data_IF_036674948786
#
_entry.id   IF_036674948786
#
_cell.length_a   1.000
_cell.length_b   1.000
_cell.length_c   1.000
_cell.angle_alpha   90.00
_cell.angle_beta   90.00
_cell.angle_gamma   90.00
#
_symmetry.space_group_name_H-M   'P 1'
#
loop_
_entity.id
_entity.type
_entity.pdbx_description
1 polymer ?
#
# COMPACT_ATOMS: atom_id res chain seq x y z
N UNK A 1 -15.83 10.93 -16.13
CA UNK A 1 -15.80 12.15 -15.14
C UNK A 1 -14.30 11.72 -14.45
N UNK A 2 -13.30 12.79 -14.23
CA UNK A 2 -12.07 12.65 -13.41
C UNK A 2 -12.44 12.13 -11.96
N UNK A 3 -11.95 10.77 -11.42
CA UNK A 3 -12.40 10.05 -10.03
C UNK A 3 -11.05 10.91 -9.62
N UNK A 4 -11.39 11.45 -7.91
CA UNK A 4 -10.91 11.93 -7.05
C UNK A 4 -10.17 10.29 -5.96
N UNK A 5 -9.35 10.40 -6.23
CA UNK A 5 -8.77 8.96 -4.91
C UNK A 5 -7.97 10.29 -4.01
N UNK A 6 -8.36 9.70 -2.70
CA UNK A 6 -7.67 9.66 -1.71
C UNK A 6 -7.02 8.51 -0.51
N UNK A 7 -6.06 8.91 -0.41
CA UNK A 7 -5.57 8.04 0.66
C UNK A 7 -5.31 8.52 1.89
N UNK A 8 -5.57 7.71 2.75
CA UNK A 8 -5.86 7.70 4.05
C UNK A 8 -4.84 6.49 5.06
N UNK A 9 -3.20 7.09 5.10
CA UNK A 9 -2.18 6.20 5.58
C UNK A 9 -1.80 6.51 7.04
N UNK A 10 -2.65 7.42 7.77
CA UNK A 10 -2.18 7.63 9.35
C UNK A 10 -3.34 8.26 9.68
N UNK A 11 -3.55 8.07 10.93
CA UNK A 11 -4.25 7.92 12.43
C UNK A 11 -4.19 9.31 12.74
N UNK A 12 -4.30 10.45 11.92
CA UNK A 12 -4.02 11.98 12.46
C UNK A 12 -6.06 12.16 13.09
N UNK A 13 -6.38 11.90 13.69
CA UNK A 13 -7.98 12.37 14.17
C UNK A 13 -8.43 13.29 13.39
N UNK A 14 -7.76 14.82 13.15
CA UNK A 14 -8.07 16.04 12.70
C UNK A 14 -8.45 16.09 11.51
N UNK A 15 -7.59 15.87 10.70
CA UNK A 15 -6.89 15.22 9.37
C UNK A 15 -8.07 14.24 8.51
N UNK A 16 -8.97 13.09 9.49
CA UNK A 16 -9.00 12.29 8.81
C UNK A 16 -10.70 13.02 9.14
N UNK A 17 -10.99 13.28 10.04
CA UNK A 17 -12.33 13.89 10.83
C UNK A 17 -12.59 15.18 9.42
N UNK A 18 -12.04 15.67 9.53
CA UNK A 18 -12.33 16.89 8.57
C UNK A 18 -12.04 16.66 7.18
N UNK A 19 -11.66 15.40 6.81
CA UNK A 19 -11.74 14.65 5.63
C UNK A 19 -12.76 14.28 5.20
N UNK A 20 -13.91 13.56 6.11
CA UNK A 20 -14.71 12.90 6.32
C UNK A 20 -16.29 13.59 6.80
N UNK A 21 -16.11 14.87 6.64
CA UNK A 21 -17.06 15.72 7.05
C UNK A 21 -18.04 16.26 5.52
N UNK A 22 -17.82 15.89 4.66
CA UNK A 22 -18.27 16.19 3.23
C UNK A 22 -18.48 15.27 2.15
N UNK A 23 -18.34 13.61 3.10
CA UNK A 23 -18.29 12.58 1.86
C UNK A 23 -19.79 12.19 1.45
N UNK A 24 -19.97 12.06 0.80
CA UNK A 24 -21.66 11.51 0.31
C UNK A 24 -21.21 10.01 -0.14
N UNK A 25 -21.79 8.95 0.72
CA UNK A 25 -21.74 7.48 0.25
C UNK A 25 -22.20 6.93 -1.48
N UNK A 26 -22.98 7.85 -1.52
CA UNK A 26 -23.53 7.55 -2.87
C UNK A 26 -22.64 7.42 -4.29
N UNK A 27 -21.52 8.25 -4.04
CA UNK A 27 -20.80 8.45 -5.32
C UNK A 27 -19.21 8.16 -4.31
N UNK A 28 -19.05 7.68 -3.25
CA UNK A 28 -17.92 6.78 -2.32
C UNK A 28 -17.78 5.89 -2.50
N UNK A 29 -16.87 5.06 -2.80
CA UNK A 29 -16.11 3.85 -2.88
C UNK A 29 -15.24 3.66 -1.63
N UNK A 30 -15.27 2.56 -0.96
CA UNK A 30 -14.04 2.82 0.33
C UNK A 30 -13.55 1.43 0.16
N UNK A 31 -11.84 1.63 -0.14
CA UNK A 31 -11.12 0.33 -0.13
C UNK A 31 -10.23 0.43 1.31
N UNK A 32 -10.42 -0.74 1.81
CA UNK A 32 -9.81 -0.81 3.21
C UNK A 32 -8.91 -1.86 3.23
N UNK A 33 -7.49 -1.72 3.13
CA UNK A 33 -6.41 -2.74 2.67
C UNK A 33 -5.92 -3.09 4.21
N UNK A 34 -5.61 -4.22 4.55
CA UNK A 34 -5.07 -4.74 5.69
C UNK A 34 -4.67 -6.12 5.19
N UNK A 35 -3.11 -6.67 5.13
CA UNK A 35 -2.83 -8.64 5.12
C UNK A 35 -3.75 -8.84 5.89
N UNK A 36 -2.56 -8.38 7.17
CA UNK A 36 -3.23 -9.34 8.06
C UNK A 36 -4.72 -9.43 8.90
N UNK A 37 -5.45 -8.44 8.41
CA UNK A 37 -6.68 -7.81 9.18
C UNK A 37 -6.89 -7.34 10.60
N UNK A 38 -5.95 -7.39 11.04
CA UNK A 38 -5.74 -6.80 12.20
C UNK A 38 -4.96 -5.63 12.68
N UNK A 39 -4.19 -5.01 11.89
CA UNK A 39 -3.94 -3.66 11.56
C UNK A 39 -4.48 -2.98 12.64
N UNK A 40 -3.93 -2.22 13.78
CA UNK A 40 -5.06 -1.42 14.58
C UNK A 40 -5.39 0.29 13.43
N UNK A 41 -4.24 0.59 12.97
CA UNK A 41 -4.42 1.86 12.37
C UNK A 41 -5.77 1.60 11.15
N UNK A 42 -5.77 0.38 10.19
CA UNK A 42 -6.63 0.23 9.66
C UNK A 42 -8.00 0.01 10.08
N UNK A 43 -7.88 -0.65 11.42
CA UNK A 43 -9.36 -1.17 11.92
C UNK A 43 -9.87 0.32 12.63
N UNK A 44 -8.63 1.21 12.90
CA UNK A 44 -9.18 2.43 13.65
C UNK A 44 -9.89 3.19 13.00
N UNK A 45 -9.24 3.31 11.80
CA UNK A 45 -10.05 4.27 10.68
C UNK A 45 -11.17 4.11 10.30
N UNK A 46 -11.64 2.55 10.16
CA UNK A 46 -12.89 1.64 9.81
C UNK A 46 -13.37 1.64 10.10
N UNK A 47 -13.56 1.38 11.61
CA UNK A 47 -14.16 1.63 13.14
C UNK A 47 -15.30 3.03 12.65
N UNK A 48 -14.46 4.17 12.95
CA UNK A 48 -14.86 5.26 12.71
C UNK A 48 -15.64 5.36 11.53
N UNK A 49 -15.49 5.42 10.45
CA UNK A 49 -16.41 5.35 9.16
C UNK A 49 -17.58 4.45 9.59
N UNK A 50 -17.77 3.76 10.37
CA UNK A 50 -18.91 2.43 10.48
C UNK A 50 -19.57 3.43 11.23
N UNK A 51 -18.97 3.92 12.63
CA UNK A 51 -19.90 4.83 13.11
C UNK A 51 -20.41 6.07 12.35
N UNK A 52 -19.83 6.73 12.07
CA UNK A 52 -20.07 7.92 11.05
C UNK A 52 -21.07 7.74 10.12
N UNK A 53 -21.49 6.51 9.51
CA UNK A 53 -22.17 5.70 8.51
C UNK A 53 -23.90 5.04 8.95
N UNK A 54 -23.57 5.48 10.40
CA UNK A 54 -24.36 4.77 11.68
C UNK A 54 -25.38 5.64 11.87
N UNK A 55 -24.40 6.64 12.30
CA UNK A 55 -25.15 8.38 12.83
C UNK A 55 -25.95 8.87 11.64
N UNK A 56 -25.55 8.63 10.27
CA UNK A 56 -26.15 9.53 9.04
C UNK A 56 -26.89 8.82 8.63
N UNK A 57 -27.20 7.39 9.33
CA UNK A 57 -28.71 6.26 8.77
C UNK A 57 -27.73 5.73 7.06
N UNK A 58 -26.51 5.56 6.95
CA UNK A 58 -26.03 5.09 5.80
C UNK A 58 -25.02 3.75 5.43
N UNK A 59 -25.59 3.02 6.94
CA UNK A 59 -24.82 1.94 7.09
C UNK A 59 -24.57 1.13 5.96
N UNK A 60 -25.84 0.70 5.85
CA UNK A 60 -25.71 -0.10 4.27
C UNK A 60 -24.98 0.32 2.88
N UNK A 61 -25.19 1.13 2.58
CA UNK A 61 -24.80 2.08 1.73
C UNK A 61 -23.50 1.87 1.93
N UNK A 62 -23.11 2.62 2.97
CA UNK A 62 -21.38 2.25 3.14
C UNK A 62 -20.76 1.34 3.10
N UNK A 63 -21.91 -0.44 3.62
CA UNK A 63 -20.78 -1.44 3.04
C UNK A 63 -21.09 -2.01 1.57
N UNK A 64 -22.05 -1.83 0.63
CA UNK A 64 -22.18 -2.09 -0.50
C UNK A 64 -20.81 -0.98 -1.38
N UNK A 65 -20.65 -0.28 -0.71
CA UNK A 65 -19.32 0.62 -1.34
C UNK A 65 -18.11 0.07 -0.40
N UNK A 66 -17.96 -0.46 -0.11
CA UNK A 66 -16.62 -1.01 0.64
C UNK A 66 -15.83 -2.15 -0.08
N UNK A 67 -14.67 -2.41 -0.19
CA UNK A 67 -14.00 -3.12 -1.10
C UNK A 67 -13.39 -3.91 -0.31
N UNK A 68 -13.09 -4.74 0.74
CA UNK A 68 -11.89 -5.52 1.57
C UNK A 68 -11.08 -5.97 0.81
N UNK A 69 -9.49 -5.80 1.38
CA UNK A 69 -8.76 -6.78 0.61
C UNK A 69 -7.46 -6.75 1.69
N UNK A 70 -7.84 -8.75 2.08
CA UNK A 70 -7.18 -8.97 3.67
C UNK A 70 -6.90 -10.28 3.03
N UNK A 71 -5.81 -11.21 3.79
CA UNK A 71 -5.40 -12.66 3.77
C UNK A 71 -7.20 -13.42 3.58
N UNK A 72 -7.35 -14.40 2.86
CA UNK A 72 -8.30 -15.60 3.36
C UNK A 72 -7.96 -16.47 4.30
N UNK A 73 -8.31 -15.98 5.88
CA UNK A 73 -8.34 -16.65 6.88
C UNK A 73 -9.14 -15.54 7.77
N UNK A 74 -9.45 -16.55 8.97
CA UNK A 74 -10.11 -15.76 9.66
C UNK A 74 -9.26 -14.85 10.89
N UNK A 75 -9.84 -13.69 10.03
CA UNK A 75 -9.21 -12.75 10.74
C UNK A 75 -10.59 -11.26 10.93
N UNK A 76 -10.46 -10.40 11.67
CA UNK A 76 -11.26 -9.36 12.18
C UNK A 76 -12.01 -8.70 11.52
N UNK A 77 -10.86 -8.08 9.92
CA UNK A 77 -11.78 -7.32 9.53
C UNK A 77 -12.53 -8.10 7.98
N UNK A 78 -12.06 -9.31 7.77
CA UNK A 78 -12.65 -10.27 6.80
C UNK A 78 -14.55 -10.66 7.58
N UNK A 79 -14.34 -11.14 8.76
CA UNK A 79 -15.62 -11.50 9.32
C UNK A 79 -16.24 -10.05 9.53
N UNK A 80 -16.20 -8.66 9.33
CA UNK A 80 -16.96 -8.11 9.58
C UNK A 80 -17.46 -7.48 7.89
N UNK A 81 -16.51 -7.80 6.88
CA UNK A 81 -16.90 -7.80 5.55
C UNK A 81 -17.82 -8.79 5.17
N UNK A 82 -17.57 -10.24 5.68
CA UNK A 82 -18.48 -11.18 5.34
C UNK A 82 -19.42 -10.84 5.75
N UNK A 83 -19.98 -10.76 7.29
CA UNK A 83 -20.94 -10.35 8.09
C UNK A 83 -21.76 -8.91 7.22
N UNK A 84 -21.43 -8.16 7.17
CA UNK A 84 -22.48 -6.94 5.89
C UNK A 84 -22.04 -6.94 4.28
N UNK A 85 -21.59 -8.56 3.54
CA UNK A 85 -21.73 -8.63 2.81
C UNK A 85 -20.84 -7.22 1.93
N UNK A 86 -19.68 -7.23 2.36
CA UNK A 86 -18.73 -6.45 1.66
C UNK A 86 -18.30 -6.68 0.41
N UNK A 87 -17.69 -6.50 -0.54
CA UNK A 87 -16.59 -7.03 -1.83
C UNK A 87 -15.55 -7.52 -0.99
N UNK A 88 -14.99 -8.47 -1.57
CA UNK A 88 -13.91 -8.73 -0.61
C UNK A 88 -12.88 -9.39 -2.02
N UNK A 89 -11.68 -8.69 -1.86
CA UNK A 89 -10.55 -9.42 -2.82
C UNK A 89 -9.07 -10.29 -1.51
N UNK A 90 -9.30 -11.40 -1.90
CA UNK A 90 -8.09 -12.07 -1.13
C UNK A 90 -6.59 -11.80 -1.39
N UNK A 91 -5.81 -11.07 -0.48
CA UNK A 91 -4.63 -10.81 -0.39
C UNK A 91 -3.93 -12.04 -0.63
N UNK A 92 -3.01 -12.10 -0.99
CA UNK A 92 -2.25 -13.27 -1.29
C UNK A 92 -0.93 -13.50 0.01
N UNK A 93 -0.94 -15.01 0.59
CA UNK A 93 -0.43 -15.16 1.75
C UNK A 93 1.10 -14.88 2.05
N UNK A 94 1.82 -15.07 0.93
CA UNK A 94 3.00 -15.38 0.73
C UNK A 94 3.78 -14.00 0.05
N UNK A 95 2.93 -12.93 -0.83
CA UNK A 95 3.74 -11.68 -0.51
C UNK A 95 3.48 -10.35 0.63
N UNK A 96 5.08 -10.06 1.20
CA UNK A 96 4.71 -9.46 2.70
C UNK A 96 3.94 -7.90 2.01
N UNK A 97 3.72 -7.16 2.95
CA UNK A 97 2.73 -5.81 2.83
C UNK A 97 4.10 -4.55 1.83
N UNK A 98 4.93 -4.83 1.95
CA UNK A 98 6.08 -3.80 1.42
C UNK A 98 6.51 -4.49 0.25
N UNK A 99 6.44 -5.69 -0.32
CA UNK A 99 6.24 -5.84 -1.70
C UNK A 99 5.08 -6.04 -2.59
N UNK A 100 3.76 -6.19 -1.95
CA UNK A 100 2.17 -5.89 -2.49
C UNK A 100 2.15 -5.06 -3.74
N UNK A 101 3.08 -3.98 -3.84
CA UNK A 101 2.69 -2.84 -4.95
C UNK A 101 2.07 -3.37 -6.30
N UNK A 102 2.82 -4.83 -7.13
CA UNK A 102 1.91 -5.83 -7.58
C UNK A 102 1.33 -6.57 -7.81
N UNK A 103 0.39 -6.55 -6.53
CA UNK A 103 -0.33 -7.64 -6.18
C UNK A 103 -2.10 -6.78 -6.35
N UNK A 104 -3.02 -7.03 -5.62
CA UNK A 104 -4.43 -6.69 -5.90
C UNK A 104 -4.25 -5.39 -4.84
N UNK A 105 -3.17 -5.35 -3.97
CA UNK A 105 -3.22 -4.29 -3.02
C UNK A 105 -2.90 -2.60 -3.62
N UNK A 106 -1.98 -3.23 -4.56
CA UNK A 106 -1.56 -1.59 -6.09
C UNK A 106 -2.27 -2.01 -7.03
N UNK A 107 -2.63 -2.88 -7.53
CA UNK A 107 -3.51 -3.02 -8.70
C UNK A 107 -4.51 -2.57 -8.75
N UNK A 108 -5.46 -2.72 -7.60
CA UNK A 108 -6.81 -2.61 -7.60
C UNK A 108 -7.09 -0.79 -7.77
N UNK A 109 -6.58 -0.01 -6.72
CA UNK A 109 -6.22 1.35 -6.80
C UNK A 109 -5.62 1.79 -8.51
N UNK A 110 -4.62 1.67 -8.57
CA UNK A 110 -4.17 1.41 -9.67
C UNK A 110 -4.99 1.72 -11.08
N UNK A 111 -6.15 0.37 -11.14
CA UNK A 111 -7.35 0.18 -12.18
C UNK A 111 -8.21 1.30 -11.65
N UNK A 112 -8.83 1.60 -10.66
CA UNK A 112 -9.80 2.91 -10.11
C UNK A 112 -9.15 4.08 -10.32
N UNK A 113 -7.40 4.49 -10.37
CA UNK A 113 -6.94 5.60 -11.07
C UNK A 113 -7.34 5.68 -12.44
N UNK A 114 -7.60 4.57 -13.06
CA UNK A 114 -7.31 4.91 -14.22
C UNK A 114 -6.12 4.33 -14.92
N UNK A 115 -4.98 4.28 -14.52
CA UNK A 115 -3.55 3.37 -14.73
C UNK A 115 -3.98 2.19 -15.77
N UNK A 116 -2.75 2.10 -16.55
CA UNK A 116 -2.88 0.49 -17.20
C UNK A 116 -2.10 -0.06 -16.47
N UNK A 117 -2.67 -1.07 -15.67
CA UNK A 117 -1.58 -1.95 -15.29
C UNK A 117 -0.79 -2.92 -15.79
N UNK A 118 -1.82 -3.39 -17.00
CA UNK A 118 -0.59 -3.92 -17.91
C UNK A 118 0.82 -3.75 -18.59
N UNK A 119 0.82 -2.19 -18.79
CA UNK A 119 1.87 -1.39 -18.44
C UNK A 119 2.75 -1.28 -17.62
N UNK A 120 2.54 -1.25 -16.38
CA UNK A 120 3.15 -1.36 -15.17
C UNK A 120 3.55 -2.59 -14.78
N UNK A 121 3.20 -4.22 -15.08
CA UNK A 121 3.07 -4.99 -14.89
C UNK A 121 3.89 -5.68 -15.96
N UNK A 122 4.17 -5.04 -17.49
CA UNK A 122 5.17 -4.78 -18.21
C UNK A 122 6.17 -4.62 -18.08
N UNK A 123 6.38 -3.55 -17.06
CA UNK A 123 7.85 -2.66 -16.73
C UNK A 123 8.11 -3.76 -15.87
N UNK A 124 7.85 -4.33 -15.11
CA UNK A 124 8.80 -5.12 -14.15
C UNK A 124 8.88 -6.20 -14.86
N UNK A 125 8.08 -7.09 -15.86
CA UNK A 125 8.48 -7.97 -16.47
C UNK A 125 9.75 -8.07 -17.51
N UNK A 126 9.59 -6.24 -18.15
CA UNK A 126 11.16 -6.71 -19.09
C UNK A 126 12.45 -6.68 -18.26
N UNK A 127 12.10 -6.08 -16.84
CA UNK A 127 13.65 -6.13 -15.93
C UNK A 127 13.67 -7.64 -15.82
N UNK A 128 12.73 -8.39 -15.42
CA UNK A 128 12.83 -9.78 -14.69
C UNK A 128 13.89 -10.31 -15.87
N UNK A 129 13.29 -10.07 -17.41
CA UNK A 129 13.39 -11.14 -18.60
C UNK A 129 14.61 -10.65 -19.38
N UNK A 130 15.44 -9.48 -19.05
CA UNK A 130 16.52 -9.21 -18.70
C UNK A 130 18.00 -9.11 -17.67
N UNK A 131 17.51 -9.79 -17.11
CA UNK A 131 17.78 -9.60 -15.76
C UNK A 131 19.24 -10.32 -15.85
N UNK A 132 19.49 -11.27 -17.11
CA UNK A 132 20.74 -12.18 -17.17
C UNK A 132 21.77 -11.17 -18.10
N UNK A 133 20.77 -10.14 -18.65
CA UNK A 133 21.69 -8.83 -19.59
C UNK A 133 22.66 -8.23 -18.66
N UNK A 134 23.95 -8.65 -19.12
CA UNK A 134 25.11 -7.84 -18.68
C UNK A 134 25.08 -5.99 -18.15
N UNK A 135 24.29 -5.26 -19.11
CA UNK A 135 23.76 -3.95 -18.35
C UNK A 135 22.74 -4.20 -17.19
N UNK A 136 21.95 -4.82 -17.14
CA UNK A 136 20.68 -4.48 -15.68
C UNK A 136 21.73 -5.84 -14.89
N UNK A 137 22.36 -7.28 -14.89
CA UNK A 137 23.02 -7.58 -13.56
C UNK A 137 24.06 -6.83 -13.23
N UNK A 138 24.49 -5.63 -13.60
CA UNK A 138 26.27 -4.58 -13.44
C UNK A 138 25.39 -3.83 -12.54
N UNK A 139 24.26 -3.56 -12.96
CA UNK A 139 23.46 -1.91 -12.31
C UNK A 139 22.59 -2.67 -10.67
N UNK A 140 22.13 -4.28 -11.47
CA UNK A 140 21.58 -4.76 -9.54
C UNK A 140 22.65 -5.83 -8.71
N UNK A 141 23.72 -5.34 -9.29
CA UNK A 141 24.98 -6.23 -8.15
C UNK A 141 25.54 -4.83 -7.55
N UNK A 142 25.97 -3.74 -8.29
CA UNK A 142 26.32 -2.64 -8.40
C UNK A 142 25.80 -2.19 -7.12
N UNK A 143 24.52 -2.07 -6.81
CA UNK A 143 24.08 -0.84 -5.66
C UNK A 143 24.66 -1.54 -4.40
N UNK A 144 24.16 -3.33 -4.01
CA UNK A 144 24.40 -3.80 -2.71
C UNK A 144 25.98 -3.87 -2.83
N UNK A 145 26.69 -3.83 -3.67
CA UNK A 145 28.14 -3.55 -3.53
C UNK A 145 28.81 -2.66 -2.80
N UNK A 146 28.18 -1.91 -3.28
CA UNK A 146 28.48 -0.03 -2.70
C UNK A 146 28.15 0.10 -1.33
N UNK A 147 26.83 -0.48 -0.83
CA UNK A 147 26.26 -0.25 0.28
C UNK A 147 27.21 -1.04 1.46
N UNK A 148 27.55 -2.20 0.72
CA UNK A 148 28.60 -3.02 1.42
C UNK A 148 29.64 -2.71 1.89
N UNK A 149 30.64 -2.34 1.09
CA UNK A 149 31.72 -1.40 0.43
C UNK A 149 31.29 -0.26 1.52
N UNK A 150 30.81 0.22 1.76
CA UNK A 150 30.23 1.73 2.41
C UNK A 150 30.54 1.53 3.92
N UNK A 151 29.69 0.56 4.18
CA UNK A 151 29.09 -0.01 5.92
C UNK A 151 30.74 -0.38 6.19
N UNK A 152 31.13 -1.29 5.16
CA UNK A 152 32.61 -2.41 6.21
C UNK A 152 33.51 -1.51 6.11
N UNK A 153 33.99 -1.09 5.08
CA UNK A 153 34.99 0.18 4.72
C UNK A 153 35.80 1.82 4.92
N UNK A 154 34.48 1.91 4.92
CA UNK A 154 34.13 3.71 5.41
C UNK A 154 33.39 4.32 6.34
N UNK A 155 32.89 2.94 7.19
CA UNK A 155 32.11 3.10 8.03
C UNK A 155 30.92 4.49 8.11
N UNK A 156 30.35 4.39 6.68
CA UNK A 156 29.46 5.09 6.32
C UNK A 156 28.10 4.53 6.81
N UNK A 157 27.36 4.93 7.61
CA UNK A 157 25.92 4.39 8.16
C UNK A 157 24.49 4.97 7.78
N UNK A 158 24.76 5.60 6.61
CA UNK A 158 23.74 7.00 6.75
C UNK A 158 23.44 6.83 5.16
N UNK A 159 22.33 6.25 4.24
CA UNK A 159 21.73 6.09 3.48
C UNK A 159 20.44 7.25 3.05
N UNK A 160 21.24 8.42 2.15
CA UNK A 160 20.19 9.29 1.65
C UNK A 160 19.60 9.32 0.29
N UNK A 161 18.37 8.86 0.67
CA UNK A 161 17.83 9.13 -1.16
C UNK A 161 17.15 10.52 -1.11
N UNK A 162 17.62 10.71 -2.37
CA UNK A 162 16.87 12.31 -2.75
C UNK A 162 16.15 12.38 -4.25
N UNK A 163 14.54 12.51 -4.25
CA UNK A 163 13.63 12.28 -5.18
C UNK A 163 13.39 13.79 -5.52
N UNK A 164 14.92 14.41 -7.25
CA UNK A 164 14.62 15.16 -7.53
C UNK A 164 13.03 15.83 -8.08
N UNK A 165 12.06 14.95 -8.30
CA UNK A 165 10.68 15.31 -9.07
C UNK A 165 9.51 14.86 -8.12
N UNK A 166 8.93 15.86 -8.36
CA UNK A 166 7.53 15.85 -7.15
C UNK A 166 6.63 14.64 -7.68
N UNK A 167 7.28 14.11 -8.72
CA UNK A 167 6.23 12.59 -9.34
C UNK A 167 7.03 11.50 -8.45
N UNK A 168 7.90 11.54 -7.72
CA UNK A 168 8.91 10.58 -7.41
C UNK A 168 9.13 10.71 -6.02
N UNK A 169 8.36 11.33 -5.24
CA UNK A 169 8.31 11.58 -4.10
C UNK A 169 7.62 10.83 -2.56
N UNK A 170 6.40 9.73 -3.33
CA UNK A 170 5.81 9.13 -2.45
C UNK A 170 6.80 7.53 -3.00
N UNK A 171 7.28 7.78 -4.47
CA UNK A 171 8.22 6.27 -4.53
C UNK A 171 9.49 6.66 -3.84
N UNK A 172 9.95 7.67 -3.27
CA UNK A 172 11.04 7.49 -2.13
C UNK A 172 10.43 7.14 -0.88
N UNK A 173 9.31 7.74 -0.18
CA UNK A 173 8.80 7.35 0.72
C UNK A 173 8.39 5.49 0.90
N UNK A 174 7.60 5.05 -0.36
CA UNK A 174 7.74 3.90 -0.69
C UNK A 174 9.26 3.06 -0.37
N UNK A 175 10.39 3.77 -1.20
CA UNK A 175 11.23 3.05 -1.26
C UNK A 175 12.32 2.90 0.83
N UNK A 176 12.00 3.77 1.50
CA UNK A 176 12.47 4.14 2.37
C UNK A 176 11.89 2.95 3.34
N UNK A 177 10.60 2.69 3.63
CA UNK A 177 10.00 1.50 3.81
C UNK A 177 10.46 0.05 3.65
N UNK A 178 10.84 -0.27 2.00
CA UNK A 178 11.18 -0.73 1.79
C UNK A 178 12.65 -2.10 2.49
N UNK A 179 13.25 -0.51 2.56
CA UNK A 179 14.99 -0.48 3.03
C UNK A 179 14.86 -1.06 4.70
N UNK A 180 14.33 -0.54 5.02
CA UNK A 180 13.97 -0.09 6.50
C UNK A 180 13.87 -1.43 7.46
N UNK A 181 12.22 -2.01 6.57
CA UNK A 181 11.47 -3.22 7.13
C UNK A 181 12.43 -4.56 6.23
N UNK A 182 13.05 -4.62 5.83
CA UNK A 182 14.12 -5.48 4.75
C UNK A 182 15.44 -5.39 5.36
N UNK A 183 16.06 -4.32 5.53
CA UNK A 183 17.84 -4.57 6.35
C UNK A 183 17.80 -3.59 7.64
N UNK A 184 17.24 -3.81 8.07
CA UNK A 184 16.82 -2.78 9.22
C UNK A 184 17.26 -3.95 10.68
N UNK A 185 18.10 -5.13 10.39
CA UNK A 185 17.61 -6.24 11.79
C UNK A 185 19.09 -6.51 12.54
N UNK A 186 18.95 -7.05 13.31
CA UNK A 186 20.37 -7.45 14.34
C UNK A 186 21.25 -6.58 14.44
N UNK A 187 20.86 -5.24 14.36
CA UNK A 187 22.24 -4.16 14.78
C UNK A 187 22.82 -3.75 13.41
N UNK A 188 22.28 -4.04 11.82
CA UNK A 188 22.84 -4.03 10.49
C UNK A 188 21.78 -3.41 9.97
N UNK A 189 21.86 -2.13 9.18
CA UNK A 189 21.49 -1.78 7.85
C UNK A 189 20.92 -0.17 8.71
#
# INVERSE_FOLDING_TARGET
>A
EKKIIKFYDNVDPISFQTSMQNINVNSTGFIIISKSGQTPETLSQFACLIELFIQINKIKEFYQNCLIITENNSNPLRKIAKNNNCMIIDHESDIGGRFSVFSSVGMVPAIIAGLDVNKIHKGAIDIIDNIENDNYLNLIKLLPELFAFSDSFKNIKTSVLMTYSDSLYFFGKWYLQLWAESVGKLNKG
#
